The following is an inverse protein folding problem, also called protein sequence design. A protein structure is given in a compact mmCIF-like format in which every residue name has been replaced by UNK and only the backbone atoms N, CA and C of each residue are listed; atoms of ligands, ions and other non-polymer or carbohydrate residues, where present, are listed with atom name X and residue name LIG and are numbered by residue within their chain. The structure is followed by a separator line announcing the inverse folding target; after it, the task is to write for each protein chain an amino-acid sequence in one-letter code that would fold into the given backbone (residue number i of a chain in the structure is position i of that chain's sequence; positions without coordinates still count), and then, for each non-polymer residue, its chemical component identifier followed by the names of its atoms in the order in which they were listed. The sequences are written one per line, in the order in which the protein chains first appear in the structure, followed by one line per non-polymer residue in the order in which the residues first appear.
data_IF_920439939275
#
_entry.id   IF_920439939275
#
_cell.length_a   1.000
_cell.length_b   1.000
_cell.length_c   1.000
_cell.angle_alpha   90.00
_cell.angle_beta   90.00
_cell.angle_gamma   90.00
#
_symmetry.space_group_name_H-M   'P 1'
#
loop_
_entity.id
_entity.type
_entity.pdbx_description
1 polymer ?
#
# COMPACT_ATOMS: atom_id res chain seq x y z
N UNK A 1 4.10 15.12 -27.43
CA UNK A 1 3.41 15.96 -25.90
C UNK A 1 4.22 16.85 -25.48
N UNK A 2 5.69 16.02 -25.34
CA UNK A 2 6.91 17.12 -24.53
C UNK A 2 7.28 18.29 -25.40
N UNK A 3 7.32 18.25 -26.96
CA UNK A 3 7.89 19.35 -27.34
C UNK A 3 7.31 20.86 -27.08
N UNK A 4 6.32 21.07 -26.71
CA UNK A 4 5.62 21.85 -25.69
C UNK A 4 6.51 22.97 -24.58
N UNK A 5 7.36 22.00 -23.96
CA UNK A 5 7.71 22.54 -23.21
C UNK A 5 9.49 22.48 -23.41
N UNK A 6 9.67 23.93 -22.74
CA UNK A 6 10.93 25.11 -23.11
C UNK A 6 12.00 24.14 -22.50
N UNK A 7 13.32 24.39 -22.38
CA UNK A 7 14.40 23.89 -22.05
C UNK A 7 14.72 24.16 -20.28
N UNK A 8 14.07 25.63 -20.05
CA UNK A 8 14.07 26.09 -18.98
C UNK A 8 12.70 25.16 -18.35
N UNK A 9 11.72 25.02 -18.72
CA UNK A 9 10.61 24.38 -18.05
C UNK A 9 11.08 23.11 -17.65
N UNK A 10 11.91 22.09 -18.86
CA UNK A 10 12.65 20.70 -18.06
C UNK A 10 13.45 20.70 -17.14
N UNK A 11 14.43 21.79 -17.52
CA UNK A 11 15.50 22.01 -16.33
C UNK A 11 14.64 22.32 -15.15
N UNK A 12 13.88 22.80 -14.90
CA UNK A 12 13.16 23.46 -13.51
C UNK A 12 12.35 22.31 -13.22
N UNK A 13 11.54 21.96 -13.93
CA UNK A 13 10.82 20.27 -13.91
C UNK A 13 11.89 18.83 -13.18
N UNK A 14 12.86 18.59 -13.68
CA UNK A 14 13.90 17.65 -13.82
C UNK A 14 14.75 18.24 -12.16
N UNK A 15 15.01 19.54 -12.04
CA UNK A 15 15.41 20.25 -11.02
C UNK A 15 14.73 19.89 -9.54
N UNK A 16 13.59 19.93 -9.46
CA UNK A 16 12.70 19.81 -8.85
C UNK A 16 12.47 18.50 -8.36
N UNK A 17 12.77 17.33 -9.23
CA UNK A 17 12.42 15.90 -9.05
C UNK A 17 13.44 15.04 -8.75
N UNK A 18 14.51 15.67 -9.46
CA UNK A 18 16.43 14.67 -9.12
C UNK A 18 16.42 14.35 -7.54
N UNK A 19 16.20 15.18 -6.73
CA UNK A 19 16.99 14.70 -5.46
C UNK A 19 16.11 13.75 -4.95
N UNK A 20 14.69 13.10 -4.93
CA UNK A 20 13.50 12.94 -4.73
C UNK A 20 13.90 10.98 -5.37
N UNK A 21 14.67 11.55 -6.67
CA UNK A 21 14.50 10.09 -7.13
C UNK A 21 16.31 10.01 -7.57
N UNK A 22 16.99 10.42 -7.69
CA UNK A 22 18.82 9.92 -7.62
C UNK A 22 19.82 10.29 -6.41
N UNK A 23 18.83 11.21 -5.79
CA UNK A 23 19.22 11.75 -4.31
C UNK A 23 20.78 12.93 -4.58
N UNK A 24 20.56 13.54 -6.17
CA UNK A 24 21.55 14.06 -6.14
C UNK A 24 20.54 15.54 -7.38
N UNK A 25 21.08 16.60 -7.59
CA UNK A 25 20.96 17.68 -8.90
C UNK A 25 21.79 17.18 -10.03
N UNK A 26 20.70 18.11 -10.72
CA UNK A 26 21.13 17.36 -12.27
C UNK A 26 22.52 17.33 -12.51
N UNK A 27 23.32 16.86 -13.59
CA UNK A 27 24.76 16.34 -14.08
C UNK A 27 24.90 17.43 -15.21
N UNK A 28 26.49 17.83 -15.37
CA UNK A 28 26.64 18.57 -16.72
C UNK A 28 25.50 18.14 -18.08
N UNK A 29 25.94 16.39 -17.98
CA UNK A 29 25.13 15.33 -19.17
C UNK A 29 23.59 15.35 -19.27
N UNK A 30 23.14 15.39 -18.32
CA UNK A 30 21.40 15.74 -18.21
C UNK A 30 21.09 17.24 -18.96
N UNK A 31 22.01 18.24 -18.28
CA UNK A 31 21.80 19.71 -18.69
C UNK A 31 22.16 20.12 -20.37
N UNK A 32 23.14 19.15 -20.59
CA UNK A 32 23.38 18.96 -22.33
C UNK A 32 22.21 18.23 -22.89
N UNK A 33 21.38 17.32 -22.58
CA UNK A 33 20.45 16.71 -23.03
C UNK A 33 18.91 17.83 -23.26
N UNK A 34 18.93 18.51 -21.96
CA UNK A 34 17.78 19.41 -21.72
C UNK A 34 17.93 20.62 -22.99
N UNK A 35 19.48 20.55 -22.85
CA UNK A 35 19.46 22.04 -24.23
C UNK A 35 19.54 21.52 -25.36
N UNK A 36 19.75 20.80 -25.65
CA UNK A 36 19.40 20.27 -27.18
C UNK A 36 18.17 19.25 -27.69
N UNK A 37 17.53 19.03 -26.62
CA UNK A 37 16.36 18.17 -26.91
C UNK A 37 15.02 19.04 -26.25
N UNK A 38 15.47 19.79 -25.84
CA UNK A 38 14.65 20.63 -24.80
C UNK A 38 13.16 20.09 -24.08
N UNK A 39 12.24 20.32 -24.33
CA UNK A 39 11.01 19.31 -23.04
C UNK A 39 11.14 18.03 -23.82
N UNK A 40 11.76 17.76 -25.02
CA UNK A 40 12.07 16.31 -25.33
C UNK A 40 12.84 15.40 -24.36
N UNK A 41 13.87 16.42 -23.43
CA UNK A 41 15.06 15.77 -22.41
C UNK A 41 14.69 14.74 -21.52
N UNK A 42 13.48 15.23 -21.10
CA UNK A 42 12.57 14.83 -19.50
C UNK A 42 12.58 13.76 -19.86
N UNK A 43 12.40 12.59 -20.39
CA UNK A 43 12.36 11.21 -20.70
C UNK A 43 13.57 10.33 -20.81
N UNK A 44 14.39 11.05 -21.93
CA UNK A 44 15.73 10.13 -21.51
C UNK A 44 16.41 10.36 -20.38
N UNK A 45 16.51 11.36 -20.02
CA UNK A 45 17.29 12.21 -18.56
C UNK A 45 16.46 11.27 -17.24
N UNK A 46 15.07 11.30 -17.41
CA UNK A 46 14.19 9.87 -16.62
C UNK A 46 14.52 8.33 -16.90
N UNK A 47 14.81 7.88 -17.65
CA UNK A 47 15.43 6.84 -17.89
C UNK A 47 16.56 6.47 -17.64
N UNK A 48 17.97 7.35 -17.97
CA UNK A 48 18.82 7.24 -17.07
C UNK A 48 18.78 7.28 -15.88
N UNK A 49 17.84 8.02 -14.94
CA UNK A 49 17.97 7.73 -13.50
C UNK A 49 17.27 6.11 -12.93
N UNK A 50 16.80 5.63 -13.68
CA UNK A 50 15.61 4.35 -13.57
C UNK A 50 16.57 3.57 -13.98
N UNK A 51 17.81 3.64 -14.55
CA UNK A 51 18.53 2.41 -14.91
C UNK A 51 19.97 3.01 -13.99
N UNK A 52 19.80 3.82 -13.36
CA UNK A 52 21.54 4.14 -12.19
C UNK A 52 21.32 3.39 -11.10
N UNK A 53 22.24 2.30 -10.59
CA UNK A 53 22.52 1.61 -9.47
C UNK A 53 21.91 2.06 -7.93
N UNK A 54 21.76 3.78 -7.92
CA UNK A 54 21.15 4.09 -6.89
C UNK A 54 19.76 4.43 -7.19
N UNK A 55 18.69 3.60 -8.11
CA UNK A 55 17.18 3.89 -7.99
C UNK A 55 16.61 2.90 -7.36
N UNK A 56 16.86 1.33 -6.91
CA UNK A 56 16.54 0.84 -6.07
C UNK A 56 16.24 1.12 -4.88
N UNK A 57 17.37 1.97 -4.38
CA UNK A 57 17.64 2.33 -2.69
C UNK A 57 16.28 3.26 -2.89
N UNK A 58 16.01 4.42 -3.83
CA UNK A 58 15.45 5.62 -4.04
C UNK A 58 13.86 4.45 -3.41
N UNK A 59 13.53 3.47 -4.61
CA UNK A 59 12.55 2.85 -4.29
C UNK A 59 12.44 1.75 -3.00
N UNK A 60 13.78 1.67 -2.35
CA UNK A 60 13.56 0.71 -0.66
C UNK A 60 13.35 2.18 0.14
N UNK A 61 13.86 3.24 0.01
CA UNK A 61 13.56 4.39 0.51
C UNK A 61 11.66 4.63 0.72
N UNK A 62 11.01 5.09 -0.05
CA UNK A 62 10.12 4.80 -0.65
C UNK A 62 8.84 4.05 -0.02
N UNK A 63 8.72 3.07 -0.15
CA UNK A 63 8.53 1.89 0.82
C UNK A 63 8.88 1.57 2.18
N UNK A 64 9.78 2.23 2.56
CA UNK A 64 10.22 2.09 4.34
C UNK A 64 9.17 3.29 4.79
N UNK A 65 8.87 4.38 3.93
CA UNK A 65 8.14 5.81 4.18
C UNK A 65 6.73 5.09 4.07
N UNK A 66 6.25 4.41 3.17
CA UNK A 66 4.97 4.22 3.10
C UNK A 66 4.77 3.13 3.82
N UNK A 67 4.92 2.35 4.36
CA UNK A 67 4.86 1.06 4.88
C UNK A 67 5.11 1.29 6.68
N UNK A 68 5.74 2.49 6.70
CA UNK A 68 6.18 2.78 8.03
C UNK A 68 7.18 1.80 8.81
N UNK A 69 8.13 1.32 8.08
CA UNK A 69 8.66 0.27 8.47
C UNK A 69 10.19 0.45 7.72
N UNK A 70 10.98 1.15 8.91
CA UNK A 70 12.27 1.02 8.76
C UNK A 70 13.35 1.25 10.27
N UNK A 71 14.68 0.52 9.92
CA UNK A 71 15.43 0.45 11.22
C UNK A 71 14.98 -1.39 11.71
N UNK A 72 15.79 -1.48 12.64
CA UNK A 72 16.19 -3.14 13.07
C UNK A 72 16.01 -3.00 14.70
N UNK A 73 15.37 -3.81 15.31
CA UNK A 73 15.53 -4.25 17.07
C UNK A 73 16.22 -5.67 16.56
N UNK A 74 16.34 -6.00 18.00
CA UNK A 74 17.20 -7.56 18.53
C UNK A 74 16.48 -8.40 17.25
N UNK A 75 15.14 -8.31 17.31
CA UNK A 75 14.15 -9.15 16.88
C UNK A 75 13.59 -9.52 15.70
N UNK A 76 13.84 -7.90 15.54
CA UNK A 76 12.57 -7.64 13.81
C UNK A 76 13.96 -6.83 12.97
N UNK A 77 13.68 -7.56 11.97
CA UNK A 77 14.11 -6.59 10.83
C UNK A 77 13.14 -5.68 9.74
N UNK A 78 13.28 -4.37 10.32
CA UNK A 78 12.56 -3.33 9.79
C UNK A 78 12.64 -3.00 8.18
N UNK A 79 13.80 -3.69 7.98
CA UNK A 79 13.73 -3.22 5.77
C UNK A 79 13.52 -4.11 5.52
N UNK A 80 13.05 -5.34 5.85
CA UNK A 80 13.01 -6.40 4.67
C UNK A 80 11.74 -6.02 3.36
N UNK A 81 10.41 -5.32 4.25
CA UNK A 81 9.89 -4.61 2.73
C UNK A 81 10.36 -4.01 2.40
N UNK A 82 11.40 -2.77 2.30
CA UNK A 82 11.89 -2.47 1.69
C UNK A 82 12.74 -3.00 1.05
N UNK A 83 13.72 -4.43 1.38
CA UNK A 83 14.70 -4.95 0.51
C UNK A 83 13.87 -5.63 -0.58
N UNK A 84 12.74 -5.97 -0.24
CA UNK A 84 12.20 -7.06 -1.41
C UNK A 84 11.39 -5.72 -2.17
N UNK A 85 11.16 -3.97 -2.07
CA UNK A 85 11.10 -3.17 -3.27
C UNK A 85 12.35 -2.91 -3.92
N UNK A 86 13.35 -2.61 -3.38
CA UNK A 86 14.63 -2.57 -4.00
C UNK A 86 15.13 -3.99 -4.97
N UNK A 87 14.61 -5.33 -4.65
CA UNK A 87 15.14 -6.34 -5.41
C UNK A 87 13.87 -6.11 -5.88
N UNK A 88 13.00 -6.63 -6.12
CA UNK A 88 12.00 -5.93 -7.30
C UNK A 88 12.47 -5.00 -8.74
N UNK A 89 12.59 -3.91 -8.26
CA UNK A 89 13.69 -2.63 -9.13
C UNK A 89 14.57 -3.11 -9.49
N UNK A 90 15.74 -3.51 -9.08
CA UNK A 90 17.00 -3.75 -9.49
C UNK A 90 17.10 -5.00 -10.61
N UNK A 91 15.93 -6.17 -10.05
CA UNK A 91 15.57 -7.25 -11.21
C UNK A 91 14.68 -6.86 -12.22
N UNK A 92 13.81 -5.76 -12.18
CA UNK A 92 13.37 -5.74 -12.80
C UNK A 92 11.82 -6.37 -12.90
N UNK A 93 11.52 -6.65 -12.17
CA UNK A 93 10.35 -7.64 -11.45
C UNK A 93 9.02 -6.82 -11.77
N UNK A 94 7.81 -7.55 -11.95
CA UNK A 94 6.97 -7.22 -11.88
C UNK A 94 6.28 -6.39 -10.69
N UNK A 95 5.52 -5.32 -10.85
CA UNK A 95 5.45 -4.66 -9.48
C UNK A 95 4.11 -5.13 -8.35
N UNK A 96 3.70 -6.08 -9.66
CA UNK A 96 2.40 -7.07 -8.37
C UNK A 96 3.22 -7.73 -7.58
N UNK A 97 4.49 -8.35 -7.67
CA UNK A 97 5.62 -8.76 -6.93
C UNK A 97 5.59 -8.48 -5.49
N UNK A 98 5.39 -6.81 -5.25
CA UNK A 98 4.90 -6.32 -3.96
C UNK A 98 4.55 -6.91 -2.72
N UNK A 99 3.10 -7.10 -3.47
CA UNK A 99 2.29 -8.16 -2.82
C UNK A 99 2.27 -9.98 -2.69
N UNK A 100 2.49 -9.86 -4.39
CA UNK A 100 2.35 -11.57 -4.66
C UNK A 100 4.02 -12.15 -4.36
N UNK A 101 4.74 -11.60 -4.26
CA UNK A 101 6.37 -12.02 -3.63
C UNK A 101 6.35 -13.26 -2.84
N UNK A 102 6.72 -14.89 -2.83
CA UNK A 102 6.87 -15.60 -2.22
C UNK A 102 7.55 -16.28 -0.99
N UNK A 103 8.33 -14.60 -1.21
CA UNK A 103 9.48 -14.88 -0.40
C UNK A 103 9.69 -13.34 0.33
N UNK A 104 10.60 -13.32 1.04
CA UNK A 104 11.52 -12.06 1.47
C UNK A 104 12.47 -11.91 1.15
N UNK A 105 13.24 -10.28 1.44
CA UNK A 105 14.79 -10.39 0.99
C UNK A 105 15.37 -9.74 1.96
N UNK A 106 17.30 -10.35 2.51
CA UNK A 106 17.41 -10.04 3.85
C UNK A 106 18.24 -8.83 3.06
N UNK A 107 19.16 -8.23 3.86
CA UNK A 107 19.92 -7.25 3.67
C UNK A 107 21.22 -7.16 2.79
N UNK A 108 21.44 -8.03 2.01
CA UNK A 108 22.22 -8.66 1.30
C UNK A 108 21.58 -8.68 -0.29
N UNK A 109 20.28 -8.64 -0.07
CA UNK A 109 19.97 -8.59 -1.14
C UNK A 109 19.03 -10.44 -1.45
N UNK A 110 19.68 -11.32 -1.14
CA UNK A 110 19.29 -12.48 -1.33
C UNK A 110 17.49 -12.95 -0.97
N UNK A 111 16.76 -13.56 -1.80
CA UNK A 111 15.81 -14.48 -1.12
C UNK A 111 16.00 -15.02 -0.29
N UNK A 112 14.96 -14.53 0.95
CA UNK A 112 14.60 -15.92 2.12
C UNK A 112 13.19 -15.89 2.61
N UNK A 113 13.08 -16.95 3.22
CA UNK A 113 12.03 -17.43 3.83
C UNK A 113 11.58 -15.99 4.79
N UNK A 114 10.06 -15.35 4.35
CA UNK A 114 9.29 -14.36 5.49
C UNK A 114 9.39 -14.48 6.90
N UNK A 115 9.61 -13.80 7.85
CA UNK A 115 9.86 -13.69 9.03
C UNK A 115 8.76 -14.17 10.21
N UNK A 116 7.69 -14.11 9.59
CA UNK A 116 6.09 -14.40 10.10
C UNK A 116 5.88 -15.62 11.18
N UNK A 117 6.81 -16.96 10.01
CA UNK A 117 5.98 -17.96 10.35
C UNK A 117 4.45 -18.72 9.85
N UNK A 118 4.31 -18.24 9.28
CA UNK A 118 2.96 -18.65 8.51
C UNK A 118 3.29 -19.31 7.31
N UNK A 119 2.39 -20.27 7.22
CA UNK A 119 2.90 -21.50 5.75
C UNK A 119 2.80 -20.96 4.77
N UNK A 120 2.62 -19.40 3.99
CA UNK A 120 2.39 -18.77 3.21
C UNK A 120 2.92 -17.50 3.29
N UNK A 121 3.52 -16.94 2.04
CA UNK A 121 3.56 -15.27 1.85
C UNK A 121 2.60 -14.49 0.90
N UNK A 122 2.72 -13.12 1.12
CA UNK A 122 2.26 -12.33 0.42
C UNK A 122 2.66 -11.10 0.33
N UNK A 123 4.23 -11.25 -0.01
CA UNK A 123 5.55 -9.90 -0.18
C UNK A 123 5.46 -9.00 0.67
N UNK A 124 5.35 -7.87 0.84
CA UNK A 124 5.25 -7.32 1.71
C UNK A 124 4.13 -7.14 2.81
N UNK A 125 3.10 -7.63 2.74
CA UNK A 125 1.78 -7.78 3.65
C UNK A 125 2.17 -8.51 4.88
N UNK A 126 2.98 -9.68 4.45
CA UNK A 126 3.84 -11.37 5.20
C UNK A 126 5.15 -10.66 5.95
N UNK A 127 5.49 -9.27 5.82
CA UNK A 127 6.65 -9.46 7.22
C UNK A 127 5.92 -8.91 8.20
N UNK A 128 7.33 -9.54 8.87
CA UNK A 128 6.87 -8.82 10.45
C UNK A 128 7.30 -7.21 10.74
N UNK A 129 8.00 -7.03 9.52
CA UNK A 129 7.65 -5.27 9.93
C UNK A 129 6.63 -4.58 9.66
N UNK A 130 6.04 -4.73 8.44
CA UNK A 130 4.66 -4.59 8.07
C UNK A 130 3.59 -4.58 9.16
N UNK A 131 3.03 -5.93 9.91
CA UNK A 131 2.25 -6.72 10.84
C UNK A 131 2.79 -5.78 11.98
N UNK A 132 4.06 -5.82 12.29
CA UNK A 132 3.88 -4.79 13.57
C UNK A 132 3.98 -3.57 13.66
N UNK A 133 4.44 -2.54 13.02
CA UNK A 133 4.64 -1.13 12.90
C UNK A 133 3.10 -0.49 12.42
N UNK A 134 2.32 -1.88 11.86
CA UNK A 134 0.53 -1.52 12.01
C UNK A 134 -0.34 -2.50 12.78
N UNK A 135 0.22 -3.07 13.74
CA UNK A 135 -0.19 -3.01 14.85
C UNK A 135 -1.36 -2.37 15.71
N UNK A 136 -2.83 -2.90 15.54
CA UNK A 136 -4.17 -2.37 16.46
C UNK A 136 -5.10 -2.60 16.57
N UNK A 137 -5.55 -2.40 17.67
CA UNK A 137 -7.25 -3.32 17.76
C UNK A 137 -7.82 -3.29 17.01
N UNK A 138 -8.53 -5.00 16.73
CA UNK A 138 -9.17 -5.42 15.57
C UNK A 138 -8.39 -5.72 14.59
N UNK A 139 -7.40 -5.39 14.44
CA UNK A 139 -6.27 -5.18 12.64
C UNK A 139 -6.73 -4.23 12.12
N UNK A 140 -7.28 -2.91 12.34
CA UNK A 140 -7.74 -2.46 11.66
C UNK A 140 -7.05 -1.40 11.00
N UNK A 141 -5.79 -0.96 11.44
CA UNK A 141 -4.44 -0.12 10.83
C UNK A 141 -3.92 -0.81 10.01
N UNK A 142 -3.79 -2.26 9.94
CA UNK A 142 -3.13 -3.46 9.29
C UNK A 142 -4.33 -3.26 7.68
N UNK A 143 -5.71 -3.27 7.69
CA UNK A 143 -6.39 -3.19 7.29
C UNK A 143 -6.52 -2.26 6.03
N UNK A 144 -6.34 -0.97 7.02
CA UNK A 144 -6.68 0.68 6.51
C UNK A 144 -5.30 0.50 5.59
N UNK A 145 -3.85 0.63 6.15
CA UNK A 145 -2.53 0.03 5.46
C UNK A 145 -2.44 -0.42 3.95
N UNK A 146 -3.08 -1.34 4.34
CA UNK A 146 -3.15 -2.70 2.67
C UNK A 146 -4.18 -1.53 1.96
N UNK A 147 -5.42 -1.71 2.44
CA UNK A 147 -5.99 -0.74 1.27
C UNK A 147 -5.74 0.67 0.74
N UNK A 148 -5.13 1.36 1.40
CA UNK A 148 -4.60 2.48 0.91
C UNK A 148 -3.53 3.18 0.52
N UNK A 149 -2.39 1.54 1.05
CA UNK A 149 -1.09 1.83 0.13
C UNK A 149 -1.31 1.25 -1.31
N UNK A 150 -2.25 0.19 -1.45
CA UNK A 150 -2.17 -0.58 -2.86
C UNK A 150 -3.22 -0.54 -3.91
N UNK A 151 -3.98 -0.26 -3.16
CA UNK A 151 -5.19 0.65 -3.81
C UNK A 151 -5.99 2.00 -3.98
N UNK A 152 -5.56 3.00 -2.86
CA UNK A 152 -5.43 4.34 -2.80
C UNK A 152 -6.89 4.09 -2.19
N UNK A 153 -7.87 3.26 -1.96
CA UNK A 153 -9.11 3.24 -0.82
C UNK A 153 -9.14 3.42 0.28
N UNK A 154 -9.91 4.59 0.94
CA UNK A 154 -10.41 4.78 2.19
C UNK A 154 -12.16 4.42 2.69
N UNK A 155 -12.04 3.81 3.50
CA UNK A 155 -12.98 2.99 4.12
C UNK A 155 -14.10 4.73 4.70
N UNK A 156 -15.71 4.98 4.75
CA UNK A 156 -16.36 3.53 3.57
C UNK A 156 -16.07 3.58 2.45
N UNK A 157 -15.85 2.12 1.89
CA UNK A 157 -15.92 2.30 0.21
C UNK A 157 -17.48 2.06 -0.30
N UNK A 158 -16.97 2.38 -1.85
CA UNK A 158 -18.67 2.19 -2.75
C UNK A 158 -19.22 0.43 -1.83
N UNK A 159 -20.69 0.41 -1.92
CA UNK A 159 -20.72 -1.19 -1.74
C UNK A 159 -20.92 -1.68 -2.88
N UNK A 160 -20.41 -1.58 -3.94
CA UNK A 160 -20.69 -2.23 -5.25
C UNK A 160 -19.37 -3.00 -5.32
N UNK A 161 -18.47 -2.23 -5.05
CA UNK A 161 -16.61 -2.20 -5.14
C UNK A 161 -16.56 -3.28 -3.93
N UNK A 162 -16.78 -2.86 -2.67
CA UNK A 162 -16.74 -4.01 -1.19
C UNK A 162 -18.11 -4.40 -1.31
N UNK A 163 -18.55 -5.52 -1.51
CA UNK A 163 -19.66 -5.11 -0.52
C UNK A 163 -19.92 -5.69 0.55
N UNK A 164 -20.36 -5.32 2.10
CA UNK A 164 -20.55 -5.02 3.18
C UNK A 164 -21.02 -6.63 3.89
N UNK A 165 -20.02 -7.05 4.80
CA UNK A 165 -20.31 -8.12 5.63
C UNK A 165 -22.00 -8.18 5.87
N UNK A 166 -22.49 -9.15 6.07
CA UNK A 166 -23.81 -9.63 7.07
C UNK A 166 -23.51 -8.96 8.33
N UNK A 167 -24.43 -7.82 8.61
CA UNK A 167 -24.78 -7.96 9.80
C UNK A 167 -25.24 -8.46 10.56
N UNK A 168 -25.71 -9.64 10.78
CA UNK A 168 -25.54 -10.91 12.28
C UNK A 168 -24.35 -11.47 12.93
N UNK A 169 -23.33 -11.08 11.16
CA UNK A 169 -22.15 -12.18 11.07
C UNK A 169 -21.42 -11.76 11.96
N UNK A 170 -21.03 -9.73 12.16
CA UNK A 170 -20.57 -9.43 12.95
C UNK A 170 -21.02 -9.61 14.36
N UNK A 171 -20.19 -9.01 15.48
CA UNK A 171 -20.32 -8.50 16.87
C UNK A 171 -21.03 -7.67 16.98
N UNK A 172 -21.82 -7.57 18.23
CA UNK A 172 -22.67 -6.97 18.46
C UNK A 172 -22.63 -5.38 18.37
N UNK A 173 -22.08 -5.14 18.59
CA UNK A 173 -20.95 -3.42 18.44
C UNK A 173 -20.73 -2.78 17.11
N UNK A 174 -20.73 -3.80 16.38
CA UNK A 174 -20.55 -3.61 14.93
C UNK A 174 -21.74 -3.90 13.99
N UNK A 175 -23.38 -3.82 14.78
CA UNK A 175 -24.31 -3.93 14.09
C UNK A 175 -24.98 -2.79 13.90
N UNK A 176 -25.32 -1.67 14.40
CA UNK A 176 -25.41 -0.72 14.99
C UNK A 176 -25.01 0.25 13.65
N UNK A 177 -26.22 0.84 13.01
CA UNK A 177 -26.05 1.82 11.54
C UNK A 177 -26.57 3.07 12.15
N UNK A 178 -27.16 3.03 13.44
CA UNK A 178 -27.95 4.60 14.54
C UNK A 178 -27.34 4.20 15.61
N UNK A 179 -27.90 5.42 16.58
CA UNK A 179 -26.95 5.44 18.13
C UNK A 179 -28.22 4.68 18.63
N UNK A 180 -29.81 4.81 17.95
CA UNK A 180 -30.37 4.19 19.49
C UNK A 180 -30.31 2.62 18.46
N UNK A 181 -29.91 1.80 17.78
CA UNK A 181 -29.23 0.43 17.40
C UNK A 181 -28.47 0.17 18.67
N UNK A 182 -27.52 0.63 19.04
CA UNK A 182 -26.31 0.44 19.48
C UNK A 182 -26.60 0.20 21.00
N UNK A 183 -27.08 -1.24 21.44
CA UNK A 183 -27.06 -1.65 22.86
C UNK A 183 -25.79 -1.92 23.68
N UNK A 184 -24.55 -2.27 22.60
CA UNK A 184 -23.52 -2.40 23.89
C UNK A 184 -22.80 -1.16 24.32
N UNK A 185 -22.82 -1.20 25.90
CA UNK A 185 -22.18 -0.12 26.69
C UNK A 185 -21.08 0.56 26.35
N UNK A 186 -19.98 -0.74 26.29
CA UNK A 186 -19.03 -0.19 25.49
C UNK A 186 -18.54 0.85 24.48
N UNK A 187 -19.50 0.17 23.43
CA UNK A 187 -19.67 1.65 22.29
C UNK A 187 -20.32 2.14 21.94
N UNK A 188 -21.13 2.60 23.12
CA UNK A 188 -22.06 3.81 23.23
C UNK A 188 -21.50 4.88 23.60
N UNK A 189 -19.85 5.48 24.18
CA UNK A 189 -18.97 6.25 24.11
C UNK A 189 -18.20 6.17 23.72
N UNK A 190 -18.18 5.09 22.37
CA UNK A 190 -16.74 4.93 21.75
C UNK A 190 -16.89 6.03 20.30
N UNK A 191 -15.60 5.95 19.94
CA UNK A 191 -14.86 6.27 18.48
C UNK A 191 -16.55 6.56 17.53
N UNK A 192 -17.16 7.57 17.57
CA UNK A 192 -18.58 7.84 16.56
C UNK A 192 -19.72 8.06 16.85
N UNK A 193 -19.80 7.77 17.82
CA UNK A 193 -21.34 7.95 18.67
C UNK A 193 -22.48 7.17 18.27
N UNK A 194 -21.86 5.78 17.29
CA UNK A 194 -22.56 4.27 17.29
C UNK A 194 -23.17 4.50 15.92
N UNK A 195 -23.06 5.78 15.17
CA UNK A 195 -23.73 6.09 13.93
C UNK A 195 -23.05 5.78 12.55
N UNK A 196 -22.33 5.30 12.78
CA UNK A 196 -21.17 4.78 11.57
C UNK A 196 -20.30 3.36 11.62
N UNK A 197 -20.75 2.52 12.62
CA UNK A 197 -20.18 1.28 12.65
C UNK A 197 -20.24 0.09 12.70
N UNK A 198 -21.29 -0.05 11.84
CA UNK A 198 -21.58 -1.09 10.67
C UNK A 198 -21.10 -0.72 9.27
N UNK A 199 -21.42 0.45 8.97
CA UNK A 199 -20.72 1.60 7.25
C UNK A 199 -19.73 0.97 7.28
N UNK A 200 -18.57 1.04 8.16
CA UNK A 200 -17.47 0.95 8.22
C UNK A 200 -16.87 -0.33 8.34
N UNK A 201 -17.59 -1.07 9.58
CA UNK A 201 -16.79 -2.47 10.30
C UNK A 201 -17.37 -3.56 9.36
N UNK A 202 -18.33 -3.51 8.55
CA UNK A 202 -18.74 -4.29 7.33
C UNK A 202 -18.13 -4.39 6.75
N UNK A 203 -16.99 -3.66 6.22
CA UNK A 203 -16.30 -3.30 4.80
C UNK A 203 -14.65 -3.79 5.67
N UNK A 204 -14.36 -2.90 6.70
CA UNK A 204 -12.93 -3.19 7.53
C UNK A 204 -13.05 -4.92 7.93
N UNK A 205 -14.21 -5.12 8.79
CA UNK A 205 -14.14 -6.50 9.36
C UNK A 205 -13.68 -7.63 7.88
N UNK A 206 -14.28 -7.39 6.85
CA UNK A 206 -13.85 -8.21 5.81
C UNK A 206 -12.20 -8.25 5.52
N UNK A 207 -11.55 -7.14 5.71
CA UNK A 207 -9.86 -6.93 5.30
C UNK A 207 -8.78 -7.08 6.84
N UNK A 208 -9.71 -6.98 7.70
CA UNK A 208 -9.16 -7.14 8.77
C UNK A 208 -8.97 -8.93 9.63
N UNK A 209 -9.96 -9.55 9.05
CA UNK A 209 -9.86 -11.42 9.49
C UNK A 209 -8.86 -11.73 8.97
N UNK A 210 -8.27 -11.20 7.57
CA UNK A 210 -7.07 -11.74 7.23
C UNK A 210 -5.58 -11.50 7.93
N UNK A 211 -5.52 -11.28 9.22
CA UNK A 211 -4.48 -10.55 10.15
C UNK A 211 -4.69 -11.32 11.21
N UNK A 212 -6.34 -12.15 11.44
CA UNK A 212 -6.62 -12.40 13.18
C UNK A 212 -5.29 -13.85 13.46
N UNK A 213 -4.37 -14.41 12.73
CA UNK A 213 -3.56 -15.21 13.00
C UNK A 213 -2.66 -14.67 13.39
N UNK A 214 -2.48 -13.27 13.33
CA UNK A 214 -1.15 -12.31 13.27
C UNK A 214 -0.94 -11.46 14.89
N UNK A 215 -0.49 -11.87 16.13
CA UNK A 215 0.10 -10.90 16.73
C UNK A 215 0.42 -9.93 16.69
N UNK A 216 0.26 -9.20 17.88
CA UNK A 216 0.85 -7.29 17.69
C UNK A 216 2.70 -7.67 17.28
N UNK A 217 3.59 -8.86 17.49
CA UNK A 217 4.84 -8.83 17.30
C UNK A 217 5.13 -9.34 15.81
N UNK A 218 3.65 -9.57 14.59
CA UNK A 218 3.94 -9.91 13.89
C UNK A 218 3.55 -11.29 13.38
N UNK A 219 3.95 -12.59 14.57
CA UNK A 219 4.28 -13.86 14.45
C UNK A 219 2.80 -14.69 14.23
N UNK A 220 2.96 -15.53 13.13
CA UNK A 220 1.82 -16.36 12.98
C UNK A 220 1.48 -17.53 14.14
N UNK A 221 0.27 -17.26 14.53
CA UNK A 221 -0.56 -18.41 15.31
C UNK A 221 -1.35 -19.50 14.90
N UNK A 222 -1.61 -20.44 14.60
CA UNK A 222 -2.33 -21.46 13.72
C UNK A 222 -3.29 -21.49 14.89
N UNK A 223 -3.43 -21.69 15.98
CA UNK A 223 -4.51 -21.50 17.07
C UNK A 223 -5.04 -19.82 17.32
N UNK A 224 -5.04 -19.51 17.07
CA UNK A 224 -5.69 -17.92 17.77
C UNK A 224 -7.20 -18.36 17.06
N UNK A 225 -7.70 -17.84 18.38
CA UNK A 225 -9.27 -18.30 18.06
C UNK A 225 -10.16 -17.21 17.32
N UNK A 226 -9.38 -15.61 17.49
CA UNK A 226 -10.29 -14.67 17.17
C UNK A 226 -11.10 -14.00 18.01
N UNK A 227 -11.40 -14.52 18.96
CA UNK A 227 -12.39 -14.15 20.05
C UNK A 227 -11.80 -13.33 21.00
N UNK A 228 -12.46 -12.36 21.57
CA UNK A 228 -12.40 -10.73 22.30
C UNK A 228 -11.86 -12.04 24.18
N UNK A 229 -10.64 -11.65 24.49
CA UNK A 229 -10.05 -12.10 25.85
C UNK A 229 -11.47 -10.85 26.77
N UNK A 230 -11.86 -11.58 27.74
CA UNK A 230 -12.97 -10.80 28.63
C UNK A 230 -12.23 -10.20 29.69
N UNK A 231 -10.92 -10.55 30.09
CA UNK A 231 -10.00 -9.97 30.71
C UNK A 231 -9.27 -8.71 30.01
N UNK A 232 -9.12 -8.51 28.82
CA UNK A 232 -8.15 -7.77 28.02
C UNK A 232 -8.93 -6.37 27.61
N UNK A 233 -8.16 -5.32 26.82
CA UNK A 233 -8.68 -4.20 26.28
C UNK A 233 -9.56 -4.18 24.93
N UNK A 234 -10.82 -3.82 24.88
CA UNK A 234 -11.69 -4.21 23.50
C UNK A 234 -10.73 -4.06 22.32
N UNK A 235 -11.14 -5.19 21.61
CA UNK A 235 -9.85 -5.50 20.65
C UNK A 235 -9.14 -6.29 20.62
N UNK A 236 -8.66 -6.48 21.63
CA UNK A 236 -7.55 -7.90 22.32
C UNK A 236 -8.26 -9.15 22.13
N UNK A 237 -7.65 -9.87 21.82
CA UNK A 237 -7.60 -11.81 21.66
C UNK A 237 -6.68 -11.86 22.77
N UNK A 238 -6.10 -13.01 23.39
CA UNK A 238 -5.12 -13.83 23.92
C UNK A 238 -4.14 -13.50 23.32
N UNK A 239 -2.63 -13.97 24.21
CA UNK A 239 -1.68 -13.97 23.93
C UNK A 239 -1.14 -12.56 22.56
N UNK A 240 -1.34 -11.52 22.95
CA UNK A 240 -0.80 -10.16 21.98
C UNK A 240 -1.80 -10.51 21.00
N UNK A 241 -2.61 -11.24 20.25
CA UNK A 241 -3.25 -11.33 19.02
C UNK A 241 -4.80 -10.40 19.51
N UNK A 242 -5.36 -9.83 18.37
CA UNK A 242 -6.30 -9.43 18.25
C UNK A 242 -7.88 -10.00 17.76
N UNK A 243 -8.74 -9.05 18.08
CA UNK A 243 -10.34 -10.10 17.69
C UNK A 243 -10.92 -9.62 16.61
N UNK A 244 -11.35 -10.78 16.14
CA UNK A 244 -11.79 -11.03 14.73
C UNK A 244 -13.23 -10.11 14.80
N UNK A 245 -13.95 -9.73 13.50
CA UNK A 245 -15.72 -9.17 13.58
C UNK A 245 -16.61 -9.68 13.64
N UNK A 246 -16.24 -11.15 13.71
CA UNK A 246 -17.40 -12.03 13.57
C UNK A 246 -17.67 -12.64 15.05
N UNK A 247 -19.05 -12.83 14.74
CA UNK A 247 -19.65 -13.61 16.15
C UNK A 247 -19.56 -14.95 15.94
N UNK A 248 -19.63 -15.64 15.45
CA UNK A 248 -18.82 -16.72 15.41
C UNK A 248 -18.15 -17.22 15.12
N UNK A 249 -17.88 -18.34 16.62
CA UNK A 249 -16.12 -18.07 16.82
C UNK A 249 -15.36 -19.49 15.62
N UNK A 250 -16.11 -20.07 14.83
CA UNK A 250 -15.77 -20.54 13.83
C UNK A 250 -15.34 -20.03 12.84
N UNK A 251 -16.04 -19.06 12.07
CA UNK A 251 -15.58 -18.20 11.34
C UNK A 251 -14.42 -16.80 11.82
N UNK A 252 -14.61 -16.67 13.29
CA UNK A 252 -13.68 -15.65 13.92
C UNK A 252 -12.39 -16.30 13.95
N UNK A 253 -11.66 -17.99 13.50
CA UNK A 253 -11.01 -18.07 13.76
C UNK A 253 -9.65 -18.27 12.68
N UNK A 254 -11.02 -18.31 11.45
CA UNK A 254 -10.50 -18.58 9.26
C UNK A 254 -10.10 -16.96 9.35
N UNK A 255 -9.08 -17.22 8.61
CA UNK A 255 -8.67 -16.32 7.47
C UNK A 255 -9.66 -15.73 6.47
N UNK A 256 -10.20 -16.69 6.30
CA UNK A 256 -11.49 -16.65 5.19
C UNK A 256 -11.99 -15.69 4.99
N UNK A 257 -12.02 -14.84 4.38
CA UNK A 257 -12.76 -13.22 3.95
C UNK A 257 -13.45 -12.95 2.30
N UNK A 258 -13.39 -12.00 2.26
CA UNK A 258 -13.31 -11.47 1.03
C UNK A 258 -12.71 -9.88 0.49
N UNK A 259 -11.87 -9.77 -0.23
CA UNK A 259 -11.86 -8.11 -1.14
C UNK A 259 -12.47 -8.15 -2.17
N UNK A 260 -13.13 -6.97 -2.40
CA UNK A 260 -13.74 -6.38 -3.69
C UNK A 260 -14.82 -7.26 -3.97
N UNK A 261 -15.35 -7.99 -3.03
CA UNK A 261 -16.57 -8.93 -3.25
C UNK A 261 -16.21 -10.29 -3.77
N UNK A 262 -14.87 -10.42 -4.04
CA UNK A 262 -13.89 -12.16 -3.85
C UNK A 262 -13.43 -12.80 -3.46
N UNK A 263 -14.62 -13.95 -2.86
CA UNK A 263 -13.67 -14.40 -1.95
C UNK A 263 -12.30 -14.69 -1.66
N UNK A 264 -11.37 -15.01 -0.80
CA UNK A 264 -10.01 -15.34 -0.34
C UNK A 264 -10.12 -16.14 1.12
N UNK A 265 -8.92 -17.17 0.79
CA UNK A 265 -8.74 -18.42 1.60
C UNK A 265 -7.61 -17.63 2.67
N UNK A 266 -7.28 -16.38 2.38
CA UNK A 266 -6.09 -16.16 3.24
C UNK A 266 -5.43 -14.51 3.02
N UNK A 267 -4.40 -13.91 3.54
CA UNK A 267 -3.63 -13.05 2.40
C UNK A 267 -2.98 -13.06 1.69
N UNK A 268 -2.57 -14.35 1.57
CA UNK A 268 -1.75 -14.32 0.03
C UNK A 268 -3.24 -14.45 -1.28
N UNK A 269 -4.31 -15.37 -0.88
CA UNK A 269 -5.47 -14.68 -1.96
C UNK A 269 -5.88 -13.37 -2.20
N UNK A 270 -6.02 -12.85 -1.07
CA UNK A 270 -6.27 -11.21 -0.82
C UNK A 270 -4.83 -10.29 -1.52
N UNK A 271 -3.50 -10.84 -1.29
CA UNK A 271 -2.77 -10.14 -2.43
C UNK A 271 -2.85 -10.25 -3.66
N UNK A 272 -2.90 -11.29 -4.00
CA UNK A 272 -3.61 -11.86 -5.93
C UNK A 272 -4.20 -10.73 -6.09
N UNK A 273 -5.79 -10.43 -5.37
CA UNK A 273 -7.12 -10.13 -5.80
C UNK A 273 -6.38 -8.61 -5.86
N UNK A 274 -5.98 -7.71 -5.06
CA UNK A 274 -5.38 -6.38 -4.36
C UNK A 274 -4.89 -6.12 -5.94
N UNK A 275 -3.47 -7.20 -6.31
CA UNK A 275 -2.84 -6.92 -7.37
C UNK A 275 -3.36 -7.00 -9.36
N UNK A 276 -4.16 -7.76 -8.94
CA UNK A 276 -5.08 -7.32 -10.18
C UNK A 276 -6.09 -6.40 -10.65
N UNK A 277 -6.22 -5.95 -9.12
CA UNK A 277 -7.71 -4.97 -9.33
C UNK A 277 -7.08 -3.35 -10.04
N UNK A 278 -8.27 -3.03 -11.03
CA UNK A 278 -7.69 -2.15 -11.69
C UNK A 278 -7.23 -1.17 -11.23
N UNK A 279 -7.62 -0.38 -9.76
CA UNK A 279 -6.84 0.47 -8.68
C UNK A 279 -5.93 0.28 -8.17
N UNK A 280 -5.17 -1.21 -9.05
CA UNK A 280 -3.88 -0.99 -8.25
C UNK A 280 -2.39 -0.24 -8.43
N UNK A 281 -2.59 -0.45 -10.14
CA UNK A 281 -1.64 0.85 -10.93
C UNK A 281 -1.95 2.11 -10.86
N UNK A 282 -3.06 2.64 -10.62
CA UNK A 282 -3.46 3.96 -10.29
C UNK A 282 -2.99 4.29 -9.64
N UNK A 283 -3.03 3.36 -7.99
CA UNK A 283 -2.30 3.47 -6.80
C UNK A 283 -1.37 3.72 -6.99
N UNK A 284 -0.04 2.49 -7.58
CA UNK A 284 1.07 3.21 -7.87
C UNK A 284 1.69 4.26 -8.40
N UNK A 285 1.09 5.04 -9.45
CA UNK A 285 1.46 5.84 -9.92
C UNK A 285 1.04 6.94 -8.89
N UNK A 286 -0.47 7.56 -8.24
CA UNK A 286 -0.25 8.01 -7.10
C UNK A 286 0.68 8.04 -6.29
N UNK A 287 1.19 6.94 -5.90
CA UNK A 287 2.44 6.68 -4.86
C UNK A 287 3.70 7.06 -5.53
N UNK A 288 3.83 7.20 -6.66
CA UNK A 288 5.29 7.96 -7.26
C UNK A 288 5.02 9.38 -7.33
N UNK A 289 3.84 10.18 -7.63
CA UNK A 289 3.75 11.35 -7.00
C UNK A 289 4.13 12.04 -5.82
N UNK A 290 3.25 10.96 -4.94
CA UNK A 290 3.27 11.30 -3.59
C UNK A 290 4.74 11.10 -3.48
N UNK A 291 5.67 10.80 -3.56
CA UNK A 291 6.96 10.47 -3.16
C UNK A 291 7.74 11.45 -3.63
N UNK A 292 7.58 11.54 -5.37
CA UNK A 292 8.23 12.49 -5.86
C UNK A 292 8.38 14.15 -5.92
N UNK A 293 7.19 14.56 -5.28
CA UNK A 293 7.37 15.59 -4.82
C UNK A 293 6.73 15.99 -3.32
N UNK A 294 7.02 15.06 -2.71
CA UNK A 294 7.17 15.03 -0.91
C UNK A 294 5.71 15.37 -0.35
N UNK A 295 4.65 15.13 -1.23
CA UNK A 295 3.08 15.10 -1.13
C UNK A 295 2.98 14.06 0.43
N UNK A 296 2.24 14.87 0.98
CA UNK A 296 1.51 14.28 2.21
C UNK A 296 0.22 13.50 1.49
N UNK A 297 -0.26 12.39 2.47
CA UNK A 297 -1.23 11.55 2.10
C UNK A 297 -2.64 12.14 1.61
N UNK A 298 -2.98 13.23 2.67
CA UNK A 298 -4.20 14.31 2.41
C UNK A 298 -4.35 15.22 1.13
N UNK A 299 -2.62 15.60 0.31
CA UNK A 299 -2.33 16.21 -0.63
C UNK A 299 -2.24 15.44 -1.55
N UNK A 300 -1.85 14.03 -1.76
CA UNK A 300 -1.71 12.75 -2.93
C UNK A 300 -3.10 12.64 -3.34
N UNK A 301 -3.94 12.80 -2.19
CA UNK A 301 -5.55 12.37 -2.00
C UNK A 301 -6.42 12.82 -3.24
N UNK A 302 -5.88 14.15 -3.47
CA UNK A 302 -6.65 14.80 -4.41
C UNK A 302 -6.09 15.50 -5.96
N UNK A 303 -4.97 14.21 -6.22
CA UNK A 303 -4.16 13.70 -7.25
C UNK A 303 -5.90 13.54 -8.22
N UNK A 304 -6.03 14.05 -9.49
CA UNK A 304 -6.76 14.25 -10.31
C UNK A 304 -7.40 12.35 -11.05
N UNK A 305 -8.47 12.04 -10.89
CA UNK A 305 -8.75 10.60 -11.12
C UNK A 305 -8.69 10.34 -12.32
N UNK A 306 -8.45 11.36 -12.97
CA UNK A 306 -8.93 11.57 -15.04
C UNK A 306 -7.64 10.64 -15.17
N UNK A 307 -6.54 12.02 -14.40
CA UNK A 307 -4.94 11.71 -14.47
C UNK A 307 -4.36 10.13 -14.12
N UNK A 308 -5.45 9.68 -13.49
CA UNK A 308 -4.73 8.65 -12.51
C UNK A 308 -5.05 7.30 -13.52
N UNK A 309 -6.41 7.08 -14.14
CA UNK A 309 -6.97 6.26 -14.72
C UNK A 309 -6.11 6.21 -16.01
N UNK A 310 -6.03 8.04 -16.70
CA UNK A 310 -4.79 7.70 -18.05
C UNK A 310 -3.34 7.09 -17.66
N UNK A 311 -2.97 7.45 -16.85
CA UNK A 311 -1.32 6.88 -16.39
C UNK A 311 -1.53 4.76 -16.31
N UNK A 312 -3.02 4.93 -15.31
CA UNK A 312 -2.93 2.76 -15.38
C UNK A 312 -3.09 2.48 -17.43
N UNK A 313 -4.10 3.39 -18.24
CA UNK A 313 -4.25 3.15 -19.52
C UNK A 313 -2.70 3.30 -20.17
N UNK A 314 -2.28 3.85 -20.01
CA UNK A 314 -0.95 3.98 -20.57
C UNK A 314 0.00 2.57 -20.53
N UNK A 315 -0.18 2.20 -19.28
CA UNK A 315 1.11 1.41 -18.33
C UNK A 315 0.11 -0.16 -18.88
N UNK A 316 -1.35 -0.40 -19.16
CA UNK A 316 -1.75 -1.26 -19.55
C UNK A 316 -1.45 -1.58 -21.23
N UNK A 317 -0.93 -0.69 -21.77
CA UNK A 317 -0.50 -0.76 -23.29
C UNK A 317 0.65 -1.72 -23.28
N UNK A 318 1.51 -2.11 -22.48
CA UNK A 318 2.62 -2.43 -21.95
C UNK A 318 2.95 -4.13 -22.88
N UNK A 319 3.68 -4.61 -23.31
CA UNK A 319 3.72 -6.49 -23.74
C UNK A 319 4.10 -6.97 -22.60
N UNK A 320 3.98 -6.76 -21.81
CA UNK A 320 4.94 -6.92 -20.06
C UNK A 320 3.82 -6.31 -19.16
N UNK A 321 4.18 -7.12 -17.88
CA UNK A 321 3.61 -6.61 -16.98
C UNK A 321 4.35 -5.56 -16.70
N UNK A 322 3.92 -4.33 -16.24
CA UNK A 322 4.11 -3.11 -15.60
C UNK A 322 5.43 -3.00 -14.13
N UNK A 323 6.73 -2.84 -14.36
CA UNK A 323 7.56 -2.96 -13.30
C UNK A 323 7.62 -1.75 -12.45
N UNK A 324 8.37 -1.41 -11.92
CA UNK A 324 8.14 -0.10 -11.19
C UNK A 324 8.88 0.65 -11.92
N UNK A 325 9.84 0.59 -12.74
CA UNK A 325 10.70 1.22 -13.34
C UNK A 325 9.25 2.05 -14.50
N UNK A 326 8.43 1.33 -14.98
CA UNK A 326 7.49 1.39 -16.10
C UNK A 326 6.64 2.35 -15.13
N UNK A 327 6.14 2.46 -13.97
CA UNK A 327 5.42 3.28 -13.44
C UNK A 327 5.86 4.49 -12.62
N UNK A 328 7.52 4.52 -13.06
CA UNK A 328 8.07 6.60 -12.86
C UNK A 328 8.03 6.69 -14.20
N UNK A 329 8.43 6.15 -14.66
CA UNK A 329 8.39 6.44 -16.47
C UNK A 329 7.44 7.12 -16.88
N UNK A 330 6.26 6.30 -16.79
CA UNK A 330 4.84 6.64 -17.32
C UNK A 330 4.14 7.61 -16.45
N UNK A 331 4.72 7.84 -15.45
CA UNK A 331 4.41 9.03 -14.23
C UNK A 331 4.87 10.29 -14.37
N UNK A 332 5.99 10.31 -14.52
CA UNK A 332 6.77 11.29 -14.40
C UNK A 332 6.95 11.64 -15.99
N UNK A 333 7.32 11.32 -16.79
CA UNK A 333 7.01 11.95 -18.34
C UNK A 333 5.73 12.20 -18.87
N UNK A 334 4.74 11.91 -18.02
CA UNK A 334 3.27 12.61 -18.19
C UNK A 334 3.36 14.19 -18.19
N UNK A 335 2.56 14.84 -19.47
CA UNK A 335 2.72 16.38 -19.62
C UNK A 335 1.77 16.87 -18.54
N UNK A 336 0.65 16.50 -18.06
CA UNK A 336 0.13 16.79 -16.76
C UNK A 336 0.55 16.82 -15.42
N UNK A 337 1.37 15.67 -15.30
CA UNK A 337 2.55 15.98 -14.26
C UNK A 337 3.22 16.85 -13.98
N UNK A 338 3.78 17.06 -15.07
CA UNK A 338 5.12 18.45 -15.57
C UNK A 338 4.24 19.59 -15.55
N UNK A 339 2.92 19.66 -16.01
CA UNK A 339 2.61 20.90 -15.90
C UNK A 339 2.15 21.55 -14.86
N UNK A 340 2.02 20.89 -13.51
CA UNK A 340 1.68 20.70 -12.30
C UNK A 340 3.10 21.87 -11.63
N UNK A 341 4.22 21.45 -11.75
CA UNK A 341 5.51 21.86 -11.74
C UNK A 341 5.71 23.24 -12.62
N UNK A 342 5.33 22.86 -13.45
CA UNK A 342 5.46 24.64 -14.55
C UNK A 342 4.80 25.24 -14.60
N UNK A 343 3.31 25.06 -14.74
CA UNK A 343 2.59 25.98 -14.34
C UNK A 343 1.65 26.47 -13.67
N UNK A 344 2.78 26.48 -12.33
CA UNK A 344 2.40 26.65 -10.91
C UNK A 344 3.11 27.66 -10.65
N UNK A 345 3.83 28.41 -11.45
CA UNK A 345 4.98 29.79 -11.21
C UNK A 345 4.58 31.07 -11.76
#
# INVERSE_FOLDING_TARGET
ELDRFTADDARHYLGTIAPMIVGRLLSESEHNLIDYFKGRGIAPVIEGWLEDPAFPETVRMMFQVKLSASGMTDEVNFELPGNLAAHIAREKLPYAEILTAEYCVDGGGAATPCDTGAPYAAGVLTTRAYLLANASRFNLRRARRMMYIFNCLAYPMDHVLQPPLEKLSLIEMFRAMTPDEQTVPEAQNGFGNGFACYSCHSQFGAHAQLFVKFDEQGVYHPEATGLQDPENELGRSQNGLFVSHFVDPVAAAQELSQVFGEPVADLRDAARVLSEHPTFYQCAARNTIEWTFGLSEAQASKTDLGLLIDLRDRLATLDHEPTIADIFRTTLTHPAVIDVVVGGG
#
